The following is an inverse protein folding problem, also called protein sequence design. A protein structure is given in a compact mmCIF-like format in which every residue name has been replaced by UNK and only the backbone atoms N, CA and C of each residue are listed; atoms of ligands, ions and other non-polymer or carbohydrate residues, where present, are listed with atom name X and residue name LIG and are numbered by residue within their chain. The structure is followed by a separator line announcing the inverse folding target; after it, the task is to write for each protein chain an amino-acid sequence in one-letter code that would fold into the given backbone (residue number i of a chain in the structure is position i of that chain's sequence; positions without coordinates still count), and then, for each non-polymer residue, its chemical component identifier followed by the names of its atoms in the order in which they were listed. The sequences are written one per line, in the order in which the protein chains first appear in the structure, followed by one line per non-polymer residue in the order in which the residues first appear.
data_IF_741775071977
#
_entry.id   IF_741775071977
#
_cell.length_a   1.000
_cell.length_b   1.000
_cell.length_c   1.000
_cell.angle_alpha   90.00
_cell.angle_beta   90.00
_cell.angle_gamma   90.00
#
_symmetry.space_group_name_H-M   'P 1'
#
loop_
_entity.id
_entity.type
_entity.pdbx_description
1 polymer ?
#
# COMPACT_ATOMS: atom_id res chain seq x y z
N UNK A 1 -12.42 -23.65 -11.76
CA UNK A 1 -11.26 -24.65 -11.51
C UNK A 1 -10.82 -26.22 -12.24
N UNK A 2 -12.32 -26.59 -12.30
CA UNK A 2 -12.13 -28.35 -12.93
C UNK A 2 -11.76 -28.25 -14.12
N UNK A 3 -12.00 -27.92 -14.93
CA UNK A 3 -11.02 -27.54 -16.66
C UNK A 3 -9.96 -27.45 -16.31
N UNK A 4 -9.08 -26.38 -15.58
CA UNK A 4 -7.62 -26.89 -15.05
C UNK A 4 -7.19 -27.89 -14.54
N UNK A 5 -8.10 -28.78 -13.49
CA UNK A 5 -7.47 -30.02 -12.81
C UNK A 5 -7.46 -30.76 -14.20
N UNK A 6 -8.43 -30.68 -15.12
CA UNK A 6 -8.88 -31.98 -15.96
C UNK A 6 -7.20 -31.85 -16.92
N UNK A 7 -6.54 -30.66 -17.03
CA UNK A 7 -5.55 -30.69 -18.08
C UNK A 7 -4.15 -30.58 -17.06
N UNK A 8 -4.34 -30.91 -16.09
CA UNK A 8 -3.19 -30.94 -15.38
C UNK A 8 -2.59 -29.95 -14.30
N UNK A 9 -3.22 -28.96 -14.50
CA UNK A 9 -2.93 -27.61 -13.67
C UNK A 9 -3.91 -27.95 -12.61
N UNK A 10 -2.63 -27.75 -11.73
CA UNK A 10 -3.16 -27.33 -10.16
C UNK A 10 -2.54 -26.19 -9.58
N UNK A 11 -3.77 -25.59 -9.48
CA UNK A 11 -4.18 -24.39 -8.53
C UNK A 11 -4.06 -24.26 -7.51
N UNK A 12 -2.75 -23.69 -6.57
CA UNK A 12 -2.38 -23.44 -5.06
C UNK A 12 -2.79 -22.30 -4.79
N UNK A 13 -3.20 -21.30 -5.03
CA UNK A 13 -3.32 -20.35 -4.57
C UNK A 13 -4.44 -19.50 -5.35
N UNK A 14 -5.06 -18.73 -4.93
CA UNK A 14 -6.22 -17.76 -5.24
C UNK A 14 -5.97 -15.85 -4.70
N UNK A 15 -5.82 -15.28 -5.82
CA UNK A 15 -5.77 -13.69 -5.62
C UNK A 15 -7.30 -13.15 -5.44
N UNK A 16 -7.29 -12.69 -4.32
CA UNK A 16 -8.89 -11.98 -4.23
C UNK A 16 -8.77 -10.61 -3.90
N UNK A 17 -9.50 -9.82 -4.34
CA UNK A 17 -9.65 -8.22 -3.69
C UNK A 17 -10.33 -8.52 -2.41
N UNK A 18 -9.60 -7.63 -1.45
CA UNK A 18 -10.41 -7.70 -0.30
C UNK A 18 -11.60 -6.66 -0.17
N UNK A 19 -12.54 -6.64 -1.30
CA UNK A 19 -13.98 -6.49 -1.03
C UNK A 19 -14.53 -6.73 0.51
N UNK A 20 -15.87 -6.53 0.40
CA UNK A 20 -16.09 -7.20 1.78
C UNK A 20 -17.25 -8.31 1.04
N UNK A 21 -17.76 -8.37 0.02
CA UNK A 21 -18.75 -9.16 -1.12
C UNK A 21 -17.83 -10.27 -1.27
N UNK A 22 -16.54 -9.95 -1.19
CA UNK A 22 -15.70 -11.20 -1.82
C UNK A 22 -15.28 -11.81 -0.06
N UNK A 23 -15.12 -11.27 0.92
CA UNK A 23 -14.70 -11.53 2.16
C UNK A 23 -15.72 -12.28 2.94
N UNK A 24 -17.21 -11.70 2.48
CA UNK A 24 -18.36 -12.44 3.13
C UNK A 24 -18.61 -13.97 2.29
N UNK A 25 -18.26 -13.97 0.78
CA UNK A 25 -18.11 -14.76 0.46
C UNK A 25 -17.09 -16.41 0.47
N UNK A 26 -15.84 -15.42 0.65
CA UNK A 26 -15.04 -16.50 0.99
C UNK A 26 -14.87 -17.16 2.18
N UNK A 27 -15.99 -16.38 3.75
CA UNK A 27 -16.11 -16.66 4.93
C UNK A 27 -17.75 -17.91 5.26
N UNK A 28 -18.21 -17.28 4.31
CA UNK A 28 -19.45 -18.30 4.62
C UNK A 28 -19.54 -19.39 3.51
N UNK A 29 -19.30 -19.30 2.54
CA UNK A 29 -19.54 -20.60 1.67
C UNK A 29 -18.14 -21.39 1.08
N UNK A 30 -16.95 -21.05 1.96
CA UNK A 30 -15.68 -21.88 1.42
C UNK A 30 -15.29 -21.82 2.81
N UNK A 31 -15.23 -21.08 3.68
CA UNK A 31 -14.51 -21.96 5.47
C UNK A 31 -15.21 -21.71 6.25
N UNK A 32 -16.25 -22.11 5.79
CA UNK A 32 -17.52 -22.58 7.44
C UNK A 32 -17.81 -21.81 8.58
N UNK A 33 -18.12 -20.08 8.24
CA UNK A 33 -17.99 -19.17 8.62
C UNK A 33 -16.83 -18.67 9.83
N UNK A 34 -15.54 -18.76 9.50
CA UNK A 34 -14.88 -18.02 9.55
C UNK A 34 -13.78 -18.46 8.25
N UNK A 35 -13.21 -16.94 8.35
CA UNK A 35 -12.30 -17.04 7.08
C UNK A 35 -10.63 -17.23 6.99
N UNK A 36 -10.84 -18.95 6.60
CA UNK A 36 -9.64 -19.27 6.75
C UNK A 36 -8.34 -18.93 5.61
N UNK A 37 -7.05 -19.11 5.81
CA UNK A 37 -5.94 -19.12 5.08
C UNK A 37 -6.02 -19.64 3.84
N UNK A 38 -6.38 -20.96 3.75
CA UNK A 38 -6.13 -21.91 3.16
C UNK A 38 -7.27 -23.01 3.16
N UNK A 39 -8.06 -23.47 2.03
CA UNK A 39 -8.97 -24.52 2.39
C UNK A 39 -8.70 -26.01 1.60
N UNK A 40 -9.21 -27.35 2.16
CA UNK A 40 -8.55 -28.41 1.15
C UNK A 40 -9.06 -28.29 -0.40
N UNK A 41 -8.28 -28.62 -1.24
CA UNK A 41 -8.46 -28.38 -2.88
C UNK A 41 -9.41 -29.25 -3.16
N UNK A 42 -10.39 -28.60 -4.02
CA UNK A 42 -11.71 -29.57 -3.95
C UNK A 42 -11.25 -30.73 -4.95
N UNK A 43 -10.46 -31.34 -6.05
CA UNK A 43 -9.60 -32.13 -6.41
C UNK A 43 -8.78 -33.05 -5.84
N UNK A 44 -8.20 -32.38 -4.47
CA UNK A 44 -6.89 -33.31 -4.05
C UNK A 44 -6.72 -33.37 -2.56
N UNK A 45 -7.75 -34.27 -2.05
CA UNK A 45 -7.32 -34.08 -0.41
C UNK A 45 -6.23 -34.00 0.23
N UNK A 46 -5.13 -33.97 -0.45
CA UNK A 46 -3.60 -34.03 0.13
C UNK A 46 -3.27 -32.98 -0.02
N UNK A 47 -4.16 -31.66 -1.22
CA UNK A 47 -3.21 -30.53 -1.38
C UNK A 47 -4.55 -28.96 -0.67
N UNK A 48 -3.69 -28.18 -0.46
CA UNK A 48 -4.49 -27.00 0.10
C UNK A 48 -4.81 -26.14 -1.46
N UNK A 49 -5.62 -25.10 -1.07
CA UNK A 49 -5.83 -24.13 -2.21
C UNK A 49 -5.96 -22.77 -1.44
N UNK A 50 -4.85 -21.67 -1.25
CA UNK A 50 -4.32 -20.71 -0.15
C UNK A 50 -5.08 -19.21 -1.08
N UNK A 51 -5.58 -18.63 0.32
CA UNK A 51 -6.23 -17.47 -0.28
C UNK A 51 -5.08 -16.43 0.33
N UNK A 52 -5.47 -15.31 -1.03
CA UNK A 52 -4.19 -14.08 -0.76
C UNK A 52 -5.29 -13.14 -0.98
N UNK A 53 -5.07 -12.36 -0.28
CA UNK A 53 -6.02 -10.97 -0.24
C UNK A 53 -5.04 -10.02 -1.47
N UNK A 54 -5.56 -9.17 -1.93
CA UNK A 54 -5.08 -7.78 -2.91
C UNK A 54 -4.39 -6.84 -1.58
N UNK A 55 -2.84 -7.51 -2.05
CA UNK A 55 -1.98 -6.64 -0.81
C UNK A 55 -1.81 -5.05 -1.29
N UNK A 56 -1.41 -4.97 -2.40
CA UNK A 56 -1.85 -3.21 -3.00
C UNK A 56 -2.88 -2.62 -2.39
N UNK A 57 -4.41 -3.40 -2.42
CA UNK A 57 -5.63 -2.19 -2.26
C UNK A 57 -5.29 -2.69 -0.34
N UNK A 58 -5.11 -3.18 0.07
CA UNK A 58 -5.03 -3.72 1.67
C UNK A 58 -4.13 -2.30 1.84
N UNK A 59 -2.46 -2.06 1.55
CA UNK A 59 -2.08 -0.93 1.79
C UNK A 59 -2.55 0.47 1.11
N UNK A 60 -3.03 0.56 -0.28
CA UNK A 60 -3.70 1.60 0.17
C UNK A 60 -5.24 2.41 0.95
N UNK A 61 -5.72 0.99 1.48
CA UNK A 61 -6.80 1.21 2.45
C UNK A 61 -6.45 1.57 3.69
N UNK A 62 -4.92 1.08 4.15
CA UNK A 62 -4.44 1.67 5.45
C UNK A 62 -3.92 2.72 5.30
N UNK A 63 -3.31 3.33 4.01
CA UNK A 63 -2.67 4.73 3.52
C UNK A 63 -4.07 5.53 3.47
N UNK A 64 -5.05 5.62 3.33
CA UNK A 64 -6.19 6.43 3.28
C UNK A 64 -6.35 6.44 5.37
N UNK A 65 -6.61 5.42 5.79
CA UNK A 65 -6.74 5.21 7.06
C UNK A 65 -5.49 6.30 7.61
N UNK A 66 -4.32 6.32 7.35
CA UNK A 66 -3.42 7.43 7.97
C UNK A 66 -3.68 8.54 7.35
N UNK A 67 -3.72 8.52 6.58
CA UNK A 67 -4.22 10.23 5.77
C UNK A 67 -5.78 10.95 6.64
N UNK A 68 -6.69 10.04 7.03
CA UNK A 68 -7.77 10.38 7.85
C UNK A 68 -7.49 10.34 9.03
N UNK A 69 -6.61 9.99 9.82
CA UNK A 69 -6.36 9.75 11.15
C UNK A 69 -7.31 9.32 12.03
N UNK A 70 -7.65 8.21 11.10
CA UNK A 70 -9.13 7.55 11.03
C UNK A 70 -8.54 5.89 11.92
N UNK A 71 -9.02 5.13 12.90
CA UNK A 71 -8.35 4.11 13.31
C UNK A 71 -8.58 2.91 12.35
N UNK A 72 -7.77 2.18 12.35
CA UNK A 72 -7.82 0.56 12.06
C UNK A 72 -8.26 -0.11 12.92
N UNK A 73 -9.70 -0.54 12.74
CA UNK A 73 -9.39 -1.80 13.24
C UNK A 73 -8.97 -3.12 13.36
N UNK A 74 -7.76 -3.63 13.21
CA UNK A 74 -7.19 -4.97 13.26
C UNK A 74 -8.17 -5.73 14.05
N UNK A 75 -8.93 -6.59 13.07
CA UNK A 75 -9.68 -7.80 13.89
C UNK A 75 -8.32 -8.90 14.11
N UNK A 76 -7.57 -8.62 15.66
CA UNK A 76 -6.98 -9.76 15.74
C UNK A 76 -7.37 -10.87 16.48
N UNK A 77 -8.14 -11.36 15.77
CA UNK A 77 -8.71 -12.67 16.03
C UNK A 77 -7.96 -13.97 16.70
N UNK A 78 -6.61 -13.57 16.26
CA UNK A 78 -6.01 -14.73 17.16
C UNK A 78 -5.44 -14.71 18.94
N UNK A 79 -5.86 -13.21 19.25
CA UNK A 79 -5.61 -12.86 20.43
C UNK A 79 -6.19 -12.34 21.69
N UNK A 80 -7.36 -12.85 21.65
CA UNK A 80 -8.80 -12.97 22.50
C UNK A 80 -9.09 -11.19 22.68
N UNK A 81 -8.20 -10.29 21.96
CA UNK A 81 -8.30 -9.11 22.57
C UNK A 81 -8.36 -8.41 20.70
N UNK A 82 -10.01 -7.20 21.13
CA UNK A 82 -10.47 -6.32 20.21
C UNK A 82 -9.14 -5.02 20.66
N UNK A 83 -7.92 -5.25 20.16
CA UNK A 83 -7.71 -3.80 20.35
C UNK A 83 -7.33 -2.82 18.83
N UNK A 84 -7.73 -1.85 19.04
CA UNK A 84 -7.79 -0.66 18.17
C UNK A 84 -5.94 -0.45 18.19
N UNK A 85 -6.12 -0.54 17.44
CA UNK A 85 -4.32 -0.05 16.90
C UNK A 85 -4.11 1.70 16.79
N UNK A 86 -3.70 2.14 17.62
CA UNK A 86 -3.54 3.62 17.90
C UNK A 86 -2.12 4.08 17.59
N UNK A 87 -1.57 3.55 16.00
CA UNK A 87 -0.17 3.99 15.63
C UNK A 87 0.18 5.22 15.92
N UNK A 88 0.95 6.06 16.66
CA UNK A 88 1.17 7.38 17.03
C UNK A 88 1.78 7.83 15.04
N UNK A 89 1.57 7.93 14.37
CA UNK A 89 1.86 8.50 13.13
C UNK A 89 2.34 10.01 13.58
N UNK A 90 2.76 10.66 14.45
CA UNK A 90 3.94 11.76 14.72
C UNK A 90 5.10 12.23 14.09
N UNK A 91 5.65 10.70 13.95
CA UNK A 91 7.01 10.65 13.35
C UNK A 91 6.84 10.25 11.88
N UNK A 92 5.80 9.49 11.24
CA UNK A 92 5.97 10.14 9.73
C UNK A 92 5.04 11.22 9.52
N UNK A 93 4.84 12.05 10.09
CA UNK A 93 4.18 13.41 9.50
C UNK A 93 5.55 13.98 9.68
N UNK A 94 6.53 14.37 10.70
CA UNK A 94 7.49 14.76 10.73
C UNK A 94 9.01 14.51 9.73
N UNK A 95 8.69 13.23 9.13
CA UNK A 95 9.73 12.53 8.03
C UNK A 95 9.04 13.69 7.09
N UNK A 96 8.01 12.82 7.07
CA UNK A 96 6.99 13.80 5.73
C UNK A 96 7.18 15.71 5.47
N UNK A 97 6.97 16.45 6.78
CA UNK A 97 7.59 17.48 6.61
C UNK A 97 8.88 17.66 6.50
N UNK A 98 9.96 17.16 7.27
CA UNK A 98 11.45 17.34 7.08
C UNK A 98 11.74 16.98 5.21
N UNK A 99 11.49 16.11 4.24
CA UNK A 99 11.87 15.60 3.49
C UNK A 99 11.28 16.62 1.95
N UNK A 100 9.63 17.55 2.90
CA UNK A 100 8.94 18.23 2.10
C UNK A 100 9.77 19.45 1.89
N UNK A 101 10.94 20.03 2.94
CA UNK A 101 11.59 21.18 3.59
C UNK A 101 12.34 21.39 2.45
N UNK A 102 13.46 20.02 2.35
CA UNK A 102 14.29 19.53 1.58
C UNK A 102 14.53 19.52 0.27
N UNK A 103 13.37 19.34 -0.31
CA UNK A 103 13.05 19.49 -1.55
C UNK A 103 12.69 20.49 -2.21
N UNK A 104 11.79 21.21 -1.07
CA UNK A 104 11.79 22.81 -1.68
C UNK A 104 13.16 23.97 -1.32
N UNK A 105 13.78 23.53 -0.46
CA UNK A 105 15.47 24.10 -0.35
C UNK A 105 16.03 23.74 -1.56
N UNK A 106 16.26 22.70 -1.81
CA UNK A 106 17.08 22.18 -2.76
C UNK A 106 16.22 22.80 -4.40
N UNK A 107 15.09 22.51 -4.53
CA UNK A 107 14.56 23.94 -5.81
C UNK A 107 14.64 25.48 -5.91
N UNK A 108 14.57 25.57 -4.55
CA UNK A 108 14.60 26.78 -4.41
C UNK A 108 16.12 27.46 -4.50
N UNK A 109 17.36 26.95 -3.81
CA UNK A 109 18.61 26.97 -4.42
C UNK A 109 18.80 26.70 -5.96
N UNK A 110 18.32 25.77 -6.41
CA UNK A 110 18.57 26.09 -7.81
C UNK A 110 18.03 26.66 -8.38
N UNK A 111 17.03 27.25 -8.11
CA UNK A 111 16.22 28.32 -8.92
C UNK A 111 16.78 29.53 -8.77
N UNK A 112 17.73 29.93 -7.32
CA UNK A 112 18.37 31.26 -7.10
C UNK A 112 19.66 30.81 -7.77
N UNK A 113 20.27 29.99 -8.18
CA UNK A 113 21.41 30.37 -8.23
C UNK A 113 21.29 29.99 -9.87
N UNK A 114 20.26 29.58 -10.69
CA UNK A 114 19.94 29.81 -11.79
C UNK A 114 19.67 31.23 -12.65
N UNK A 115 18.63 32.48 -11.43
CA UNK A 115 18.82 33.49 -11.39
C UNK A 115 20.01 34.22 -11.54
N UNK A 116 20.35 33.96 -10.42
CA UNK A 116 21.99 34.60 -10.41
C UNK A 116 23.13 34.43 -10.88
N UNK A 117 23.60 33.30 -11.99
CA UNK A 117 23.74 33.05 -12.86
C UNK A 117 23.86 33.97 -14.21
N UNK A 118 21.89 34.06 -14.63
CA UNK A 118 21.52 34.56 -15.67
C UNK A 118 21.76 35.79 -15.73
N UNK A 119 21.71 36.63 -14.66
CA UNK A 119 22.33 37.94 -13.87
C UNK A 119 22.92 38.37 -14.29
N UNK A 120 24.19 37.83 -13.60
CA UNK A 120 25.77 37.96 -13.91
C UNK A 120 25.88 37.64 -15.33
N UNK A 121 25.54 37.11 -16.24
CA UNK A 121 25.65 36.69 -17.50
C UNK A 121 25.12 37.96 -18.38
N UNK A 122 23.86 38.45 -17.71
CA UNK A 122 23.35 39.96 -18.72
C UNK A 122 24.29 41.34 -18.29
N UNK A 123 25.03 41.28 -17.09
CA UNK A 123 25.64 42.29 -16.75
C UNK A 123 27.36 42.29 -17.18
N UNK A 124 27.81 41.30 -17.31
CA UNK A 124 29.07 40.86 -17.81
C UNK A 124 29.00 41.18 -19.85
N UNK A 125 27.50 41.42 -20.21
CA UNK A 125 27.31 41.74 -21.75
C UNK A 125 27.33 43.05 -21.90
N UNK A 126 26.71 44.18 -20.87
CA UNK A 126 26.57 45.37 -20.89
C UNK A 126 27.72 46.07 -20.59
N UNK A 127 28.82 45.59 -19.91
CA UNK A 127 29.90 46.20 -19.82
C UNK A 127 31.01 45.68 -21.10
N UNK A 128 30.47 44.81 -21.90
CA UNK A 128 31.92 44.84 -22.88
C UNK A 128 31.10 45.57 -23.98
N UNK A 129 30.30 46.34 -24.14
CA UNK A 129 29.43 47.35 -25.56
C UNK A 129 29.88 48.72 -24.87
N UNK A 130 31.00 48.78 -23.88
CA UNK A 130 30.82 50.09 -23.75
C UNK A 130 32.20 50.74 -24.21
#
# INVERSE_FOLDING_TARGET
MKTLFQIEFIVVVVLVASHPVNRKFFTHFLCVGELQTSVIHPYNITRKLYFIFDLVHNLKNIYNCFQRQEYSSIPLNRLGVKSSLHPNLTHIKEIHHKGSRKSSETTIEAIVDTVVISQGHKWARFLKSS
#
